data_IF_769313714479
#
_entry.id   IF_769313714479
#
_cell.length_a   1.000
_cell.length_b   1.000
_cell.length_c   1.000
_cell.angle_alpha   90.00
_cell.angle_beta   90.00
_cell.angle_gamma   90.00
#
_symmetry.space_group_name_H-M   'P 1'
#
loop_
_entity.id
_entity.type
_entity.pdbx_description
1 polymer ?
#
# COMPACT_ATOMS: atom_id res chain seq x y z
N UNK A 1 12.19 -17.75 -0.01
CA UNK A 1 12.44 -16.13 -0.91
C UNK A 1 11.67 -15.33 0.13
N UNK A 2 9.97 -14.73 0.04
CA UNK A 2 9.47 -13.69 0.43
C UNK A 2 9.60 -14.15 2.09
N UNK A 3 9.80 -15.10 2.76
CA UNK A 3 9.62 -14.84 4.29
C UNK A 3 11.01 -14.75 4.64
N UNK A 4 12.13 -14.69 4.11
CA UNK A 4 13.31 -14.21 4.79
C UNK A 4 13.45 -13.07 4.86
N UNK A 5 12.93 -12.33 4.04
CA UNK A 5 12.86 -11.06 3.54
C UNK A 5 12.18 -10.17 4.71
N UNK A 6 10.94 -11.02 5.01
CA UNK A 6 10.18 -10.45 6.29
C UNK A 6 10.71 -10.34 7.66
N UNK A 7 11.49 -11.61 7.89
CA UNK A 7 12.41 -11.98 8.71
C UNK A 7 13.56 -11.02 9.36
N UNK A 8 14.19 -10.57 8.34
CA UNK A 8 15.14 -9.44 8.57
C UNK A 8 14.81 -7.56 8.80
N UNK A 9 13.46 -7.84 8.13
CA UNK A 9 12.86 -6.35 8.53
C UNK A 9 12.49 -6.26 9.73
N UNK A 10 11.72 -7.56 10.39
CA UNK A 10 11.65 -7.47 11.82
C UNK A 10 12.08 -7.04 12.83
N UNK A 11 13.39 -7.43 12.39
CA UNK A 11 14.13 -6.62 13.83
C UNK A 11 14.79 -4.92 13.65
N UNK A 12 14.39 -4.68 12.61
CA UNK A 12 14.76 -2.85 12.34
C UNK A 12 13.39 -2.19 12.29
N UNK A 13 12.16 -2.72 12.90
CA UNK A 13 10.77 -2.03 13.05
C UNK A 13 10.70 -1.45 14.57
N UNK A 14 10.33 0.34 14.15
CA UNK A 14 10.52 0.81 15.39
C UNK A 14 9.29 0.94 16.11
N UNK A 15 8.60 0.62 17.15
CA UNK A 15 7.11 0.73 17.44
C UNK A 15 6.84 2.28 17.66
N UNK A 16 5.64 2.32 17.39
CA UNK A 16 5.24 3.52 18.37
C UNK A 16 3.61 3.35 18.51
N UNK A 17 3.23 4.59 19.94
CA UNK A 17 1.82 4.20 20.83
C UNK A 17 1.07 5.57 20.57
N UNK A 18 -0.14 5.73 19.73
CA UNK A 18 -0.34 6.28 19.76
C UNK A 18 -1.95 6.76 19.46
N UNK A 19 -2.74 6.90 20.98
CA UNK A 19 -3.88 6.62 20.99
C UNK A 19 -4.32 5.34 21.44
N UNK A 20 -3.94 4.58 21.97
CA UNK A 20 -3.87 3.15 22.38
C UNK A 20 -4.12 2.03 21.44
N UNK A 21 -2.94 2.70 19.90
CA UNK A 21 -3.13 1.35 18.98
C UNK A 21 -1.45 1.84 19.20
N UNK A 22 -0.97 0.57 19.10
CA UNK A 22 0.40 0.33 18.27
C UNK A 22 0.83 0.13 16.72
N UNK A 23 1.41 0.87 16.46
CA UNK A 23 2.65 0.63 14.98
C UNK A 23 3.86 0.16 14.58
N UNK A 24 3.84 -0.38 13.96
CA UNK A 24 5.55 -1.11 13.33
C UNK A 24 5.76 -0.50 12.23
N UNK A 25 6.71 0.55 12.52
CA UNK A 25 7.45 1.84 11.43
C UNK A 25 8.41 1.69 11.16
N UNK A 26 9.15 1.82 9.78
CA UNK A 26 10.37 2.11 8.95
C UNK A 26 10.75 3.64 8.84
N UNK A 27 11.75 4.26 9.26
CA UNK A 27 11.97 5.60 8.47
C UNK A 27 12.08 5.58 7.14
N UNK A 28 11.01 7.14 6.91
CA UNK A 28 10.85 7.25 5.41
C UNK A 28 12.61 7.90 4.88
N UNK A 29 13.10 7.16 3.88
CA UNK A 29 14.12 7.25 2.69
C UNK A 29 14.07 8.93 2.26
N UNK A 30 14.37 9.84 2.40
CA UNK A 30 14.55 11.62 2.10
C UNK A 30 13.72 12.00 2.77
N UNK A 31 13.02 11.56 3.54
CA UNK A 31 12.06 12.24 4.94
C UNK A 31 12.51 12.66 6.01
N UNK A 32 12.98 12.85 6.70
CA UNK A 32 13.34 13.11 8.08
C UNK A 32 12.37 13.52 9.01
N UNK A 33 12.33 12.84 10.14
CA UNK A 33 10.73 12.75 11.07
C UNK A 33 9.78 12.46 10.70
N UNK A 34 9.23 11.43 9.16
CA UNK A 34 8.55 10.42 9.00
C UNK A 34 8.69 9.46 9.03
N UNK A 35 7.63 8.26 9.18
CA UNK A 35 7.99 6.84 9.30
C UNK A 35 6.88 6.39 8.59
N UNK A 36 6.99 5.49 7.56
CA UNK A 36 6.08 4.41 7.31
C UNK A 36 5.68 3.00 7.88
N UNK A 37 4.58 3.00 7.95
CA UNK A 37 3.30 1.87 9.36
C UNK A 37 3.55 0.34 7.94
N UNK A 38 3.67 -0.81 8.83
CA UNK A 38 3.45 -1.69 8.01
C UNK A 38 1.64 -1.93 7.72
N UNK A 39 0.84 -1.35 8.13
CA UNK A 39 -0.60 -0.97 8.57
C UNK A 39 -1.26 0.26 7.52
N UNK A 40 0.13 0.96 6.44
CA UNK A 40 -0.37 1.59 5.33
C UNK A 40 -0.44 2.40 5.74
N UNK A 41 -0.22 3.11 7.07
CA UNK A 41 -0.38 4.88 7.57
C UNK A 41 1.27 5.80 7.79
N UNK A 42 0.76 6.99 7.84
CA UNK A 42 2.70 7.44 8.12
C UNK A 42 2.43 8.16 9.12
N UNK A 43 3.46 8.20 9.57
CA UNK A 43 3.73 8.74 11.40
C UNK A 43 4.68 10.07 11.04
N UNK A 44 4.34 10.89 11.87
CA UNK A 44 5.49 12.15 12.25
C UNK A 44 5.46 12.28 13.39
N UNK A 45 7.21 12.14 13.55
CA UNK A 45 7.77 13.16 14.90
C UNK A 45 8.70 14.13 15.20
N UNK A 46 7.83 15.21 14.21
CA UNK A 46 8.40 16.55 13.68
C UNK A 46 7.72 17.45 14.67
N UNK A 47 6.72 17.00 15.86
CA UNK A 47 6.20 18.01 16.80
C UNK A 47 6.45 16.99 18.02
N UNK A 48 6.21 18.03 19.14
CA UNK A 48 6.73 17.21 20.75
C UNK A 48 6.01 16.03 20.54
N UNK A 49 4.71 15.77 20.15
CA UNK A 49 3.67 14.62 20.03
C UNK A 49 4.07 13.91 18.79
N UNK A 50 3.72 12.71 18.69
CA UNK A 50 4.00 11.77 17.77
C UNK A 50 2.58 11.87 17.30
N UNK A 51 2.25 11.47 15.69
CA UNK A 51 1.19 11.61 15.40
C UNK A 51 1.23 10.80 13.94
N UNK A 52 0.00 9.96 13.59
CA UNK A 52 -0.49 9.68 12.39
C UNK A 52 -0.56 10.41 11.67
N UNK A 53 -0.39 10.79 10.51
CA UNK A 53 -0.72 11.87 9.34
C UNK A 53 -2.36 11.46 8.83
N UNK A 54 -2.66 12.38 9.00
CA UNK A 54 -4.16 12.68 7.74
C UNK A 54 -3.60 12.63 6.65
N UNK A 55 -4.51 11.44 5.59
CA UNK A 55 -4.43 11.13 4.59
C UNK A 55 -5.74 12.06 3.63
N UNK A 56 -5.28 12.53 2.62
CA UNK A 56 -6.49 13.22 1.67
C UNK A 56 -6.49 11.93 0.49
N UNK A 57 -7.85 12.14 0.41
CA UNK A 57 -8.41 11.20 -0.99
C UNK A 57 -8.26 12.05 -2.00
N UNK A 58 -7.90 11.44 -2.99
CA UNK A 58 -7.75 12.57 -4.17
C UNK A 58 -8.81 11.84 -5.24
N UNK A 59 -9.10 13.03 -6.28
CA UNK A 59 -10.62 12.65 -7.38
C UNK A 59 -9.76 11.05 -8.44
N UNK A 60 -8.37 10.86 -8.47
CA UNK A 60 -7.87 9.82 -8.71
C UNK A 60 -7.97 8.25 -8.00
N UNK A 61 -8.59 8.34 -6.52
CA UNK A 61 -9.03 7.40 -5.92
C UNK A 61 -8.10 6.75 -5.09
N UNK A 62 -6.95 7.73 -4.98
CA UNK A 62 -5.84 7.22 -4.43
C UNK A 62 -5.79 8.16 -2.87
N UNK A 63 -4.77 7.80 -1.80
CA UNK A 63 -4.63 7.97 -0.84
C UNK A 63 -3.12 9.14 -1.21
N UNK A 64 -3.19 10.48 -0.34
CA UNK A 64 -1.90 11.54 -0.45
C UNK A 64 -2.13 11.67 1.28
N UNK A 65 -0.77 12.13 1.04
CA UNK A 65 -0.25 12.70 2.33
C UNK A 65 0.96 13.88 2.26
N UNK A 66 0.48 15.02 2.68
CA UNK A 66 1.39 15.79 3.06
C UNK A 66 2.57 16.07 4.09
N UNK A 67 3.99 16.03 3.49
CA UNK A 67 5.33 16.27 3.97
C UNK A 67 5.85 17.32 3.73
N UNK A 68 6.72 17.74 4.66
CA UNK A 68 7.50 18.89 4.98
C UNK A 68 8.84 17.82 4.47
N UNK A 69 9.93 18.55 2.85
CA UNK A 69 10.94 18.09 2.91
C UNK A 69 11.71 18.85 3.43
N UNK A 70 13.39 18.41 3.29
CA UNK A 70 14.23 18.94 4.16
C UNK A 70 14.80 20.91 3.42
N UNK A 71 13.97 20.99 2.92
CA UNK A 71 13.64 22.29 1.98
C UNK A 71 12.26 23.23 2.72
N UNK A 72 12.10 22.64 3.47
CA UNK A 72 10.72 22.99 4.73
C UNK A 72 9.81 23.47 3.95
N UNK A 73 9.68 23.39 2.21
CA UNK A 73 8.45 22.68 0.93
C UNK A 73 7.67 21.60 1.28
N UNK A 74 6.25 21.67 1.53
CA UNK A 74 5.07 20.74 1.33
C UNK A 74 5.09 20.82 0.80
N UNK A 75 5.31 18.86 0.40
CA UNK A 75 4.62 18.18 -0.98
C UNK A 75 3.66 17.06 -0.56
N UNK A 76 2.68 16.94 -1.70
CA UNK A 76 1.77 15.72 -1.29
C UNK A 76 2.01 14.44 -1.92
N UNK A 77 2.54 13.94 -1.63
CA UNK A 77 2.88 12.39 -2.38
C UNK A 77 1.58 11.30 -1.68
N UNK A 78 1.86 10.32 -2.65
CA UNK A 78 1.14 9.33 -2.82
C UNK A 78 1.45 8.38 -1.41
N UNK A 79 0.39 7.49 -0.93
CA UNK A 79 0.84 6.75 0.23
C UNK A 79 1.62 5.34 -0.06
N UNK A 80 0.76 4.85 -0.78
CA UNK A 80 1.07 3.17 -0.71
C UNK A 80 2.74 3.52 -2.00
N UNK A 81 2.86 4.66 -2.44
CA UNK A 81 4.32 4.59 -3.14
C UNK A 81 5.32 4.49 -2.06
N UNK A 82 5.31 5.63 -1.06
CA UNK A 82 6.03 5.79 -0.04
C UNK A 82 5.82 4.07 0.76
N UNK A 83 5.10 3.63 1.27
CA UNK A 83 4.75 2.08 1.89
C UNK A 83 6.02 1.19 0.89
N UNK A 84 5.51 1.16 -0.41
CA UNK A 84 6.12 0.49 -1.00
C UNK A 84 7.82 0.52 -1.39
N UNK A 85 8.31 1.83 -1.41
CA UNK A 85 9.88 2.35 -1.11
C UNK A 85 10.27 1.80 -0.09
N UNK A 86 9.79 1.93 0.81
CA UNK A 86 10.02 1.80 2.45
C UNK A 86 10.26 0.14 2.64
N UNK A 87 9.04 -0.60 2.31
CA UNK A 87 9.23 -2.00 2.54
C UNK A 87 9.38 -3.10 1.43
N UNK A 88 9.51 -2.38 0.71
CA UNK A 88 9.13 -3.55 -0.80
C UNK A 88 10.62 -3.90 -1.32
N UNK A 89 11.50 -4.41 -1.42
CA UNK A 89 12.84 -4.61 -2.28
C UNK A 89 12.27 -3.48 -3.91
N UNK A 90 13.96 -3.25 -4.17
CA UNK A 90 13.42 -2.34 -5.49
C UNK A 90 13.35 -3.36 -6.18
N UNK A 91 12.31 -2.94 -7.16
CA UNK A 91 11.88 -4.11 -8.53
C UNK A 91 13.07 -4.23 -9.58
N UNK A 92 13.53 -5.59 -9.89
CA UNK A 92 14.11 -5.70 -10.68
C UNK A 92 12.66 -6.19 -11.92
N UNK A 93 13.09 -5.71 -13.08
CA UNK A 93 12.41 -6.03 -14.07
C UNK A 93 11.54 -7.29 -14.83
N UNK A 94 10.45 -6.86 -15.33
CA UNK A 94 9.68 -7.64 -15.43
C UNK A 94 10.10 -8.91 -16.35
N UNK A 95 9.13 -10.22 -16.42
CA UNK A 95 9.28 -11.18 -17.13
C UNK A 95 10.09 -11.08 -18.71
N UNK A 96 10.07 -9.91 -19.28
CA UNK A 96 9.79 -9.46 -20.89
C UNK A 96 10.58 -8.65 -20.77
N UNK A 97 11.49 -7.70 -19.66
CA UNK A 97 12.74 -6.98 -19.75
C UNK A 97 11.69 -5.19 -19.12
N UNK A 98 10.37 -5.29 -18.50
CA UNK A 98 10.00 -3.96 -18.61
C UNK A 98 10.42 -3.32 -17.21
N UNK A 99 10.29 -2.43 -16.99
CA UNK A 99 10.68 -1.49 -15.73
C UNK A 99 9.27 -1.77 -15.01
N UNK A 100 9.47 -2.32 -13.79
CA UNK A 100 8.28 -2.08 -12.36
C UNK A 100 8.64 -1.04 -11.72
N UNK A 101 7.69 -0.13 -11.93
CA UNK A 101 7.96 1.17 -11.33
C UNK A 101 6.68 1.76 -11.11
N UNK A 102 5.14 0.82 -11.13
CA UNK A 102 3.72 1.42 -10.41
C UNK A 102 4.01 0.26 -9.58
N UNK A 103 3.10 0.49 -8.20
CA UNK A 103 2.66 -0.10 -7.44
C UNK A 103 1.17 -0.78 -7.40
N UNK A 104 0.93 -1.90 -7.52
CA UNK A 104 -0.27 -2.60 -7.71
C UNK A 104 -0.70 -3.00 -6.19
N UNK A 105 -2.33 -2.65 -6.00
CA UNK A 105 -2.80 -2.99 -4.28
C UNK A 105 -3.34 -4.39 -5.22
N UNK A 106 -3.11 -5.51 -4.86
CA UNK A 106 -3.31 -7.24 -4.73
C UNK A 106 -4.83 -6.97 -4.67
N UNK A 107 -5.40 -6.44 -3.82
CA UNK A 107 -7.10 -6.67 -3.91
C UNK A 107 -8.01 -5.58 -4.53
N UNK A 108 -7.20 -4.75 -5.56
CA UNK A 108 -7.58 -3.57 -6.31
C UNK A 108 -8.28 -2.51 -5.52
N UNK A 109 -8.38 -2.40 -4.27
CA UNK A 109 -8.42 -1.20 -3.12
C UNK A 109 -7.43 -0.56 -2.85
N UNK A 110 -7.74 0.91 -3.92
CA UNK A 110 -6.32 2.13 -3.58
C UNK A 110 -6.47 2.58 -2.08
N UNK A 111 -7.40 2.32 -1.26
CA UNK A 111 -7.29 2.74 0.02
C UNK A 111 -6.73 1.99 0.84
N UNK A 112 -6.61 0.36 0.53
CA UNK A 112 -5.64 -0.41 1.30
C UNK A 112 -4.41 -0.25 0.95
N UNK A 113 -3.69 0.37 1.74
CA UNK A 113 -1.86 0.55 1.60
C UNK A 113 -1.06 -0.14 2.45
N UNK A 114 -1.82 -1.43 3.39
CA UNK A 114 -1.25 -2.68 3.69
C UNK A 114 0.49 -3.03 3.20
N UNK A 115 1.80 -2.89 3.85
CA UNK A 115 2.72 -3.95 2.93
C UNK A 115 2.16 -4.88 2.47
N UNK A 116 1.49 -5.70 2.67
CA UNK A 116 1.25 -7.07 2.34
C UNK A 116 0.26 -7.04 1.21
N UNK A 117 -0.65 -5.87 0.92
CA UNK A 117 -1.57 -5.45 -0.20
C UNK A 117 -0.77 -5.07 -1.40
N UNK A 118 0.61 -4.49 -1.20
CA UNK A 118 1.13 -4.00 -2.43
C UNK A 118 2.26 -4.59 -3.05
N UNK A 119 2.45 -4.20 -4.29
CA UNK A 119 3.81 -4.91 -5.53
C UNK A 119 4.17 -3.70 -5.86
N UNK A 120 5.70 -4.05 -6.44
CA UNK A 120 5.66 -3.62 -7.50
C UNK A 120 5.44 -3.98 -9.01
N UNK A 121 4.72 -3.37 -9.85
CA UNK A 121 4.85 -3.95 -11.56
C UNK A 121 5.17 -3.32 -12.56
N UNK A 122 5.33 -3.94 -13.73
CA UNK A 122 5.08 -2.99 -14.87
C UNK A 122 3.38 -2.72 -15.33
N UNK A 123 3.75 -1.77 -16.11
CA UNK A 123 1.80 -0.84 -16.60
C UNK A 123 1.31 -2.08 -17.53
N UNK A 124 1.65 -3.29 -17.50
CA UNK A 124 0.99 -4.16 -18.35
C UNK A 124 0.46 -5.09 -17.44
N UNK A 125 1.41 -5.99 -16.04
CA UNK A 125 1.16 -6.79 -15.05
C UNK A 125 0.10 -6.22 -14.51
N UNK A 126 -0.19 -4.68 -14.11
CA UNK A 126 -1.26 -3.88 -13.57
C UNK A 126 -2.38 -3.87 -14.33
N UNK A 127 -2.48 -3.85 -15.71
CA UNK A 127 -3.42 -4.05 -16.85
C UNK A 127 -4.19 -5.43 -16.53
N UNK A 128 -3.41 -6.53 -16.57
CA UNK A 128 -3.55 -7.91 -16.34
C UNK A 128 -4.56 -8.21 -15.44
N UNK A 129 -3.84 -8.10 -14.20
CA UNK A 129 -3.97 -8.16 -13.12
C UNK A 129 -5.60 -7.75 -12.58
N UNK A 130 -5.84 -6.01 -13.09
CA UNK A 130 -7.13 -5.77 -13.38
C UNK A 130 -8.23 -6.76 -13.69
N UNK A 131 -8.05 -6.24 -15.24
CA UNK A 131 -8.47 -7.64 -16.38
C UNK A 131 -8.86 -8.97 -15.68
N UNK A 132 -8.03 -9.70 -15.10
CA UNK A 132 -8.18 -10.91 -14.16
C UNK A 132 -9.51 -10.15 -13.03
N UNK A 133 -8.95 -9.97 -12.36
CA UNK A 133 -9.78 -9.30 -10.77
C UNK A 133 -11.23 -8.88 -11.18
N UNK A 134 -11.40 -8.14 -12.59
CA UNK A 134 -12.64 -7.46 -13.36
C UNK A 134 -13.22 -9.26 -13.30
N UNK A 135 -13.14 -10.22 -14.42
CA UNK A 135 -13.22 -11.11 -14.55
C UNK A 135 -14.14 -12.30 -13.89
N UNK A 136 -13.23 -12.05 -12.52
CA UNK A 136 -13.37 -12.96 -11.44
C UNK A 136 -14.60 -12.31 -10.99
N UNK A 137 -14.90 -11.00 -10.57
CA UNK A 137 -15.82 -10.39 -9.83
C UNK A 137 -17.09 -10.76 -10.82
N UNK A 138 -16.91 -10.56 -12.12
CA UNK A 138 -18.41 -10.75 -13.30
C UNK A 138 -18.73 -12.20 -13.13
N UNK A 139 -17.99 -13.17 -13.15
CA UNK A 139 -18.33 -14.58 -12.65
C UNK A 139 -18.86 -15.10 -11.45
N UNK A 140 -18.74 -14.07 -10.43
CA UNK A 140 -19.18 -14.30 -8.96
C UNK A 140 -20.54 -13.48 -9.07
N UNK A 141 -20.56 -12.49 -9.88
CA UNK A 141 -21.57 -11.93 -9.86
C UNK A 141 -23.01 -12.64 -10.45
N UNK A 142 -22.66 -12.79 -11.83
CA UNK A 142 -23.34 -14.20 -12.64
C UNK A 142 -24.00 -15.37 -11.72
N UNK A 143 -22.68 -16.24 -11.20
CA UNK A 143 -23.33 -17.49 -10.30
C UNK A 143 -24.07 -17.21 -9.30
N UNK A 144 -24.36 -15.74 -8.43
CA UNK A 144 -25.19 -15.67 -7.80
C UNK A 144 -26.95 -15.50 -8.28
N UNK A 145 -27.00 -15.48 -9.58
CA UNK A 145 -28.26 -15.44 -10.06
C UNK A 145 -28.66 -16.97 -10.13
N UNK A 146 -28.07 -17.89 -10.50
CA UNK A 146 -28.83 -19.27 -10.35
C UNK A 146 -28.54 -19.71 -9.34
N UNK A 147 -29.09 -20.08 -7.89
CA UNK A 147 -29.59 -20.54 -6.72
C UNK A 147 -30.78 -20.80 -6.91
N UNK A 148 -31.52 -20.01 -7.10
CA UNK A 148 -32.93 -20.12 -6.71
C UNK A 148 -33.64 -21.34 -7.79
N UNK A 149 -33.47 -22.77 -6.93
CA UNK A 149 -34.24 -23.77 -7.43
C UNK A 149 -35.28 -24.00 -6.01
N UNK A 150 -36.29 -23.19 -6.74
CA UNK A 150 -37.65 -23.52 -5.21
C UNK A 150 -37.92 -25.29 -5.33
N UNK A 151 -37.66 -25.65 -4.00
CA UNK A 151 -38.47 -26.90 -3.79
C UNK A 151 -39.70 -26.59 -3.43
N UNK A 152 -40.99 -26.60 -4.38
CA UNK A 152 -42.04 -26.87 -4.52
C UNK A 152 -42.59 -28.58 -4.71
N UNK A 153 -42.41 -29.05 -3.62
CA UNK A 153 -43.26 -30.15 -3.63
C UNK A 153 -43.36 -31.09 -2.18
#
# INVERSE_FOLDING_TARGET
MKAQLLQQAETDLLTFVINNKTYYALPLVGWAGYYATTCGHIISTKRKQEKVKTNILHANGYLYVGLSGPDGLRQKVRVHRLIAKTFLQSPSDDRHGRMRQEVNHLDCDKLNNKVVNLEWCSHVENLDHYRLIKSIKALQASGSELGGFDNAA
#
